data_IF_474687121259
#
_entry.id   IF_474687121259
#
_cell.length_a   1.000
_cell.length_b   1.000
_cell.length_c   1.000
_cell.angle_alpha   90.00
_cell.angle_beta   90.00
_cell.angle_gamma   90.00
#
_symmetry.space_group_name_H-M   'P 1'
#
loop_
_entity.id
_entity.type
_entity.pdbx_description
1 polymer ?
#
# COMPACT_ATOMS: atom_id res chain seq x y z
N UNK A 1 15.97 -4.59 0.45
CA UNK A 1 14.27 -5.30 0.06
C UNK A 1 13.56 -4.09 0.59
N UNK A 2 13.28 -3.12 2.02
CA UNK A 2 12.21 -2.17 2.65
C UNK A 2 12.49 -1.16 1.21
N UNK A 3 13.45 -0.66 0.86
CA UNK A 3 13.33 0.74 -0.16
C UNK A 3 12.98 0.30 -1.31
N UNK A 4 12.94 -1.06 -1.87
CA UNK A 4 12.29 -1.29 -3.57
C UNK A 4 10.93 -1.66 -3.33
N UNK A 5 10.26 -1.74 -1.79
CA UNK A 5 9.02 -2.05 -1.33
C UNK A 5 8.25 -0.60 -1.67
N UNK A 6 9.07 -0.02 -0.84
CA UNK A 6 8.58 1.51 -0.12
C UNK A 6 8.03 2.49 -1.79
N UNK A 7 8.71 2.34 -2.61
CA UNK A 7 8.88 3.23 -3.36
C UNK A 7 7.93 1.98 -4.79
N UNK A 8 7.36 1.40 -4.85
CA UNK A 8 6.59 0.60 -5.36
C UNK A 8 4.97 0.73 -4.78
N UNK A 9 4.94 0.42 -3.96
CA UNK A 9 3.29 0.50 -3.21
C UNK A 9 3.00 2.10 -2.78
N UNK A 10 1.82 2.53 -3.53
CA UNK A 10 1.27 3.70 -3.55
C UNK A 10 -0.04 3.13 -2.32
N UNK A 11 -0.38 4.06 -1.29
CA UNK A 11 -1.62 3.84 -0.31
C UNK A 11 -2.09 5.35 -0.64
N UNK A 12 -3.54 5.68 -1.20
CA UNK A 12 -3.82 6.63 -1.14
C UNK A 12 -5.57 6.55 0.01
N UNK A 13 -5.62 7.37 0.58
CA UNK A 13 -6.78 8.00 1.33
C UNK A 13 -7.68 8.82 0.35
N UNK A 14 -8.99 8.37 0.07
CA UNK A 14 -9.77 9.28 -0.59
C UNK A 14 -10.62 10.31 0.66
N UNK A 15 -10.90 11.26 1.25
CA UNK A 15 -11.14 12.16 2.20
C UNK A 15 -12.33 12.18 2.34
N UNK A 16 -12.87 12.40 1.02
CA UNK A 16 -14.70 12.11 0.77
C UNK A 16 -14.98 11.38 1.19
N UNK A 17 -14.43 9.99 0.48
CA UNK A 17 -15.84 8.57 0.89
C UNK A 17 -14.61 7.93 1.77
N UNK A 18 -13.45 8.03 2.37
CA UNK A 18 -13.08 7.51 3.75
C UNK A 18 -12.55 5.98 2.97
N UNK A 19 -12.07 5.96 1.21
CA UNK A 19 -11.83 4.71 0.70
C UNK A 19 -10.46 4.79 1.15
N UNK A 20 -9.66 3.49 1.08
CA UNK A 20 -8.60 3.73 0.30
C UNK A 20 -8.16 2.76 -0.83
N UNK A 21 -7.37 3.39 -1.37
CA UNK A 21 -6.76 2.98 -2.74
C UNK A 21 -5.55 2.40 -2.54
N UNK A 22 -5.11 0.88 -2.97
CA UNK A 22 -3.56 0.42 -2.73
C UNK A 22 -3.68 0.31 -4.30
N UNK A 23 -2.27 0.77 -4.54
CA UNK A 23 -1.54 0.56 -5.90
C UNK A 23 -0.14 -0.34 -5.92
N UNK A 24 0.09 -0.81 -6.84
CA UNK A 24 1.37 -1.51 -7.19
C UNK A 24 1.92 -1.09 -8.13
N UNK A 25 3.36 -0.37 -8.68
CA UNK A 25 3.64 -0.34 -9.66
C UNK A 25 5.18 -1.76 -9.97
N UNK A 26 4.59 -2.48 -11.07
CA UNK A 26 5.98 -3.03 -11.81
C UNK A 26 5.65 -3.34 -13.05
N UNK A 27 6.96 -4.05 -13.24
CA UNK A 27 7.16 -4.71 -14.75
C UNK A 27 5.92 -5.12 -15.07
N UNK A 28 5.48 -6.59 -14.72
CA UNK A 28 4.52 -7.20 -14.93
C UNK A 28 3.02 -6.75 -14.20
N UNK A 29 2.03 -6.24 -15.22
CA UNK A 29 0.69 -5.75 -14.79
C UNK A 29 0.27 -7.26 -14.37
N UNK A 30 -0.04 -8.50 -14.10
CA UNK A 30 -0.47 -9.45 -13.84
C UNK A 30 0.24 -10.09 -12.15
N UNK A 31 1.77 -9.90 -11.97
CA UNK A 31 2.73 -9.58 -10.75
C UNK A 31 1.88 -8.37 -10.01
N UNK A 32 2.10 -7.47 -10.58
CA UNK A 32 1.30 -6.58 -10.11
C UNK A 32 0.04 -6.10 -8.94
N UNK A 33 -1.42 -6.90 -9.92
CA UNK A 33 -2.10 -7.32 -9.23
C UNK A 33 -2.29 -8.00 -8.51
N UNK A 34 -1.66 -9.35 -8.59
CA UNK A 34 -1.02 -10.73 -7.33
C UNK A 34 -0.53 -9.71 -6.31
N UNK A 35 0.45 -9.11 -6.44
CA UNK A 35 0.70 -8.32 -5.30
C UNK A 35 -0.11 -7.37 -4.21
N UNK A 36 -0.98 -6.50 -4.71
CA UNK A 36 -2.39 -6.25 -4.28
C UNK A 36 -3.22 -7.00 -3.75
N UNK A 37 -3.55 -8.08 -3.84
CA UNK A 37 -4.12 -8.69 -3.62
C UNK A 37 -3.25 -10.18 -2.38
N UNK A 38 -2.19 -10.39 -2.50
CA UNK A 38 -1.51 -10.72 -1.28
C UNK A 38 -1.25 -9.73 -0.40
N UNK A 39 -1.16 -8.82 -0.59
CA UNK A 39 -0.88 -7.74 0.33
C UNK A 39 -2.15 -7.66 1.30
N UNK A 40 -3.12 -7.23 0.67
CA UNK A 40 -4.59 -7.04 1.42
C UNK A 40 -4.90 -7.82 1.88
N UNK A 41 -4.49 -9.40 1.56
CA UNK A 41 -4.67 -11.27 2.19
C UNK A 41 -3.90 -10.89 3.75
N UNK A 42 -2.32 -10.44 3.73
CA UNK A 42 -1.54 -10.69 4.83
C UNK A 42 -1.96 -9.86 5.43
N UNK A 43 -2.66 -8.48 5.35
CA UNK A 43 -2.67 -7.81 6.22
C UNK A 43 -4.15 -8.46 7.22
N UNK A 44 -4.79 -8.45 6.46
CA UNK A 44 -6.05 -8.90 6.94
C UNK A 44 -6.03 -9.94 8.00
N UNK A 45 -5.11 -11.11 7.19
CA UNK A 45 -4.62 -12.03 8.21
C UNK A 45 -3.93 -11.80 9.56
N UNK A 46 -2.81 -10.98 9.15
CA UNK A 46 -1.88 -10.49 10.57
C UNK A 46 -2.94 -9.69 11.19
N UNK A 47 -3.73 -8.82 11.35
CA UNK A 47 -5.01 -7.89 12.01
C UNK A 47 -5.98 -8.86 12.99
N UNK A 48 -6.02 -10.22 11.83
CA UNK A 48 -7.12 -10.78 12.57
C UNK A 48 -6.49 -11.57 13.95
N UNK A 49 -5.10 -12.09 13.24
CA UNK A 49 -4.39 -12.97 14.11
C UNK A 49 -4.06 -12.21 15.33
N UNK A 50 -3.67 -10.68 15.14
CA UNK A 50 -3.56 -9.70 16.57
C UNK A 50 -4.74 -9.58 17.30
N UNK A 51 -5.85 -9.20 16.97
CA UNK A 51 -7.24 -9.05 17.27
C UNK A 51 -7.05 -10.28 18.48
N UNK A 52 -7.20 -11.37 17.74
CA UNK A 52 -7.64 -12.51 18.12
C UNK A 52 -6.82 -13.31 19.64
N UNK A 53 -5.46 -12.71 19.45
CA UNK A 53 -4.43 -12.79 20.42
C UNK A 53 -4.59 -11.71 21.11
N UNK A 54 -5.05 -10.70 21.39
CA UNK A 54 -5.05 -9.16 22.15
C UNK A 54 -6.29 -9.50 22.66
N UNK A 55 -7.86 -10.38 22.53
CA UNK A 55 -8.83 -10.85 22.89
C UNK A 55 -8.90 -11.69 24.02
N UNK A 56 -7.88 -13.14 23.53
CA UNK A 56 -7.83 -13.91 24.50
C UNK A 56 -6.65 -13.62 25.44
N UNK A 57 -5.58 -12.98 25.22
CA UNK A 57 -4.60 -12.39 26.40
C UNK A 57 -5.97 -11.26 27.45
N UNK A 58 -6.51 -10.46 26.75
CA UNK A 58 -7.45 -9.72 27.87
C UNK A 58 -8.43 -10.46 28.44
N UNK A 59 -8.92 -11.53 27.77
CA UNK A 59 -9.95 -12.38 28.42
C UNK A 59 -9.46 -12.94 29.83
N UNK A 60 -8.34 -14.28 29.45
CA UNK A 60 -6.91 -14.30 30.81
C UNK A 60 -6.98 -13.88 31.99
N UNK A 61 -6.51 -12.06 31.34
CA UNK A 61 -6.32 -11.02 32.39
C UNK A 61 -7.22 -11.39 33.27
N UNK A 62 -8.57 -10.65 32.60
CA UNK A 62 -9.73 -10.27 33.56
C UNK A 62 -10.03 -11.21 34.42
N UNK A 63 -10.00 -13.03 33.76
CA UNK A 63 -10.73 -14.47 34.51
C UNK A 63 -9.62 -14.28 35.81
N UNK A 64 -8.31 -13.97 35.55
CA UNK A 64 -7.84 -13.70 36.57
C UNK A 64 -7.96 -12.23 38.00
N UNK A 65 -8.65 -11.84 37.04
CA UNK A 65 -8.75 -10.47 37.98
C UNK A 65 -10.28 -10.90 38.82
N UNK A 66 -10.72 -11.98 38.24
CA UNK A 66 -12.50 -12.18 38.58
C UNK A 66 -12.12 -13.63 40.04
N UNK A 67 -10.99 -13.89 39.75
CA UNK A 67 -10.67 -14.95 40.71
C UNK A 67 -9.97 -14.52 42.09
N UNK A 68 -9.47 -12.74 42.28
CA UNK A 68 -8.84 -12.61 43.01
C UNK A 68 -9.61 -11.54 43.59
N UNK A 69 -10.67 -11.23 43.30
CA UNK A 69 -11.87 -10.44 44.01
C UNK A 69 -12.64 -10.65 44.42
N UNK A 70 -13.42 -10.04 45.72
CA UNK A 70 -14.82 -10.82 46.16
C UNK A 70 -15.74 -9.90 46.46
N UNK A 71 -15.77 -8.69 45.42
CA UNK A 71 -16.69 -7.73 45.14
C UNK A 71 -17.45 -8.41 44.11
N UNK A 72 -18.65 -8.13 44.06
CA UNK A 72 -19.63 -8.91 43.76
C UNK A 72 -19.96 -7.81 42.36
N UNK A 73 -19.89 -6.51 42.23
CA UNK A 73 -19.79 -5.13 41.93
C UNK A 73 -19.18 -5.53 40.77
N UNK A 74 -17.71 -5.59 41.32
CA UNK A 74 -16.60 -5.50 40.37
C UNK A 74 -16.23 -6.73 39.64
N UNK A 75 -16.86 -8.52 40.15
CA UNK A 75 -17.31 -9.41 39.10
C UNK A 75 -17.87 -8.96 37.99
N UNK A 76 -19.07 -8.42 38.25
CA UNK A 76 -20.07 -8.22 37.10
C UNK A 76 -19.72 -7.36 35.89
N UNK A 77 -18.80 -6.32 36.27
CA UNK A 77 -18.32 -5.71 35.53
C UNK A 77 -17.07 -6.27 34.74
N UNK A 78 -16.05 -6.83 35.53
CA UNK A 78 -15.09 -8.11 34.56
C UNK A 78 -15.83 -9.40 33.53
N UNK A 79 -17.09 -10.06 33.78
CA UNK A 79 -17.83 -10.24 33.27
C UNK A 79 -18.22 -9.55 32.11
N UNK A 80 -18.65 -8.70 32.30
CA UNK A 80 -19.38 -8.01 31.02
C UNK A 80 -18.27 -7.51 29.97
N UNK A 81 -17.32 -7.25 30.33
CA UNK A 81 -15.92 -6.80 29.61
C UNK A 81 -15.34 -7.97 28.83
N UNK A 82 -15.12 -9.21 29.64
CA UNK A 82 -15.14 -10.14 29.05
C UNK A 82 -16.03 -10.75 27.97
N UNK A 83 -17.69 -10.70 27.76
CA UNK A 83 -18.44 -10.99 26.58
C UNK A 83 -18.15 -9.97 25.86
N UNK A 84 -17.49 -8.40 25.74
CA UNK A 84 -17.09 -7.67 25.04
C UNK A 84 -15.94 -7.95 24.19
N UNK A 85 -15.12 -8.90 25.02
CA UNK A 85 -14.27 -9.34 24.49
C UNK A 85 -14.38 -10.91 23.26
N UNK A 86 -14.87 -11.44 23.86
CA UNK A 86 -15.80 -12.89 23.17
C UNK A 86 -16.25 -12.03 21.76
N UNK A 87 -17.09 -10.97 22.20
CA UNK A 87 -18.00 -10.95 21.04
C UNK A 87 -16.74 -10.16 19.84
N UNK A 88 -15.53 -9.66 20.22
CA UNK A 88 -14.66 -8.93 19.29
C UNK A 88 -13.50 -10.60 18.82
N UNK A 89 -13.60 -11.25 19.50
CA UNK A 89 -12.74 -12.74 18.84
C UNK A 89 -13.73 -13.19 18.06
N UNK A 90 -15.46 -13.51 18.38
CA UNK A 90 -16.12 -14.12 17.52
C UNK A 90 -16.26 -13.19 16.09
N UNK A 91 -16.32 -12.04 15.90
CA UNK A 91 -16.74 -11.06 14.96
C UNK A 91 -14.99 -11.48 14.31
N UNK A 92 -13.76 -11.48 14.29
CA UNK A 92 -12.58 -11.81 13.96
C UNK A 92 -12.37 -12.70 13.48
N UNK A 93 -13.41 -14.53 13.88
CA UNK A 93 -13.37 -15.41 13.91
C UNK A 93 -13.98 -16.11 12.45
N UNK A 94 -15.08 -14.89 12.34
CA UNK A 94 -15.93 -15.27 11.39
C UNK A 94 -15.45 -14.30 9.72
N UNK A 95 -14.96 -13.28 9.86
CA UNK A 95 -14.59 -12.24 8.93
C UNK A 95 -13.61 -12.79 8.17
N UNK A 96 -13.54 -13.32 6.89
CA UNK A 96 -12.86 -13.61 6.23
C UNK A 96 -11.65 -12.47 5.79
N UNK A 97 -12.33 -11.33 6.28
CA UNK A 97 -11.58 -9.78 5.28
C UNK A 97 -11.89 -8.77 7.04
N UNK A 98 -11.23 -8.78 7.80
CA UNK A 98 -11.42 -8.53 9.41
C UNK A 98 -10.99 -7.02 8.78
N UNK A 99 -10.29 -6.66 8.83
CA UNK A 99 -9.97 -4.98 8.56
C UNK A 99 -10.05 -4.41 7.66
N UNK A 100 -9.64 -4.71 5.99
CA UNK A 100 -10.25 -4.27 5.12
C UNK A 100 -11.02 -5.01 3.79
N UNK A 101 -12.41 -4.47 4.08
CA UNK A 101 -13.26 -5.22 2.90
C UNK A 101 -13.47 -4.28 1.60
N UNK A 102 -12.57 -5.67 0.86
CA UNK A 102 -12.68 -5.09 -0.98
C UNK A 102 -13.89 -4.69 -1.60
N UNK A 103 -13.84 -3.17 -1.88
CA UNK A 103 -14.86 -3.10 -2.56
C UNK A 103 -14.74 -3.14 -4.08
N UNK A 104 -13.40 -3.33 -4.62
CA UNK A 104 -13.05 -3.12 -6.02
C UNK A 104 -12.05 -3.57 -5.71
N UNK A 105 -11.59 -5.69 -6.52
CA UNK A 105 -10.61 -6.47 -6.31
C UNK A 105 -9.99 -5.50 -7.49
N UNK A 106 -8.73 -5.64 -7.27
CA UNK A 106 -7.07 -5.39 -7.92
C UNK A 106 -7.92 -5.06 -9.76
N UNK A 107 -7.23 -4.31 -10.37
CA UNK A 107 -7.70 -4.28 -11.51
C UNK A 107 -5.90 -4.05 -12.74
N UNK A 108 -6.26 -4.87 -13.61
CA UNK A 108 -5.01 -4.47 -14.33
C UNK A 108 -5.01 -3.54 -15.55
N UNK A 109 -4.10 -2.37 -15.23
CA UNK A 109 -4.59 -1.12 -16.28
C UNK A 109 -3.83 -1.76 -17.36
N UNK A 110 -5.41 -1.05 -18.15
CA UNK A 110 -5.14 -0.97 -19.82
C UNK A 110 -3.93 -0.33 -19.98
N UNK A 111 -3.31 1.01 -20.23
CA UNK A 111 -2.40 1.44 -20.60
C UNK A 111 -1.63 1.60 -19.52
N UNK A 112 -0.42 1.38 -19.98
CA UNK A 112 1.42 1.51 -19.21
C UNK A 112 1.52 3.10 -18.72
N UNK A 113 1.90 2.95 -17.47
CA UNK A 113 1.96 4.50 -17.29
C UNK A 113 3.33 4.87 -17.21
N UNK A 114 4.05 4.20 -17.41
CA UNK A 114 5.36 4.46 -17.65
C UNK A 114 6.32 3.78 -19.25
N UNK A 115 6.84 4.01 -19.82
CA UNK A 115 7.79 5.66 -20.27
C UNK A 115 6.70 6.42 -21.22
N UNK A 116 6.43 7.49 -20.63
CA UNK A 116 5.81 8.29 -21.61
C UNK A 116 6.53 8.40 -22.78
N UNK A 117 5.86 7.85 -23.73
CA UNK A 117 6.75 7.73 -25.22
C UNK A 117 6.78 9.12 -25.89
N UNK A 118 5.92 10.05 -25.99
CA UNK A 118 5.78 11.27 -26.64
C UNK A 118 6.55 12.13 -26.28
N UNK A 119 6.76 12.27 -24.57
CA UNK A 119 7.58 13.04 -23.65
C UNK A 119 9.26 12.91 -24.54
N UNK A 120 9.44 11.69 -24.28
CA UNK A 120 10.94 11.08 -24.92
C UNK A 120 10.82 11.48 -26.25
N UNK A 121 10.32 11.45 -27.22
CA UNK A 121 10.23 12.29 -28.58
C UNK A 121 10.94 13.33 -28.41
N UNK A 122 9.54 14.08 -28.03
CA UNK A 122 9.33 15.45 -27.91
C UNK A 122 11.13 15.92 -27.00
N UNK A 123 11.50 15.27 -26.01
CA UNK A 123 12.90 15.61 -26.00
C UNK A 123 14.08 15.36 -26.48
N UNK A 124 14.10 14.48 -26.99
CA UNK A 124 14.84 13.61 -28.36
C UNK A 124 14.98 14.78 -29.47
N UNK A 125 14.11 15.19 -30.00
CA UNK A 125 13.79 16.27 -31.27
C UNK A 125 14.45 17.91 -30.65
N UNK A 126 14.50 18.40 -29.19
CA UNK A 126 14.58 19.68 -28.94
C UNK A 126 16.09 19.48 -28.29
N UNK A 127 16.55 18.37 -27.96
CA UNK A 127 18.06 18.18 -27.75
C UNK A 127 18.84 17.82 -28.93
N UNK A 128 18.11 16.91 -30.18
CA UNK A 128 18.98 16.92 -31.07
C UNK A 128 18.96 18.04 -32.12
N UNK A 129 18.34 19.13 -31.91
CA UNK A 129 17.62 20.42 -32.78
C UNK A 129 18.86 21.44 -32.13
N UNK A 130 19.15 21.53 -30.83
CA UNK A 130 20.24 21.92 -30.25
C UNK A 130 21.64 21.61 -30.66
N UNK A 131 21.55 20.17 -30.71
CA UNK A 131 23.32 19.52 -30.67
C UNK A 131 23.26 20.17 -32.45
N UNK A 132 22.24 20.03 -33.17
CA UNK A 132 23.01 20.21 -34.42
C UNK A 132 23.41 21.72 -34.97
N UNK A 133 22.23 22.96 -34.58
CA UNK A 133 23.00 23.77 -34.74
C UNK A 133 24.27 24.37 -34.18
N UNK A 134 24.61 23.33 -32.53
CA UNK A 134 25.92 24.16 -32.13
C UNK A 134 27.26 22.80 -33.50
N UNK A 135 26.61 21.86 -33.67
CA UNK A 135 27.93 21.73 -34.83
C UNK A 135 27.95 21.89 -35.90
N UNK A 136 26.97 23.04 -36.75
CA UNK A 136 26.78 23.53 -37.39
C UNK A 136 27.97 25.04 -37.38
N UNK A 137 27.90 25.52 -36.39
CA UNK A 137 28.70 26.81 -35.80
C UNK A 137 29.67 26.30 -35.00
N UNK A 138 30.18 25.70 -35.14
CA UNK A 138 31.93 25.02 -34.69
C UNK A 138 32.31 24.59 -35.90
N UNK A 139 31.72 24.23 -36.83
CA UNK A 139 32.27 23.44 -38.60
C UNK A 139 32.03 25.13 -39.30
N UNK A 140 31.26 25.93 -38.92
CA UNK A 140 31.53 27.02 -39.47
C UNK A 140 32.70 28.01 -39.01
N UNK A 141 33.00 28.52 -37.61
CA UNK A 141 33.71 28.71 -37.12
C UNK A 141 35.16 28.18 -37.43
N UNK A 142 35.33 26.94 -37.55
CA UNK A 142 36.73 25.69 -38.00
C UNK A 142 36.74 26.45 -39.34
N UNK A 143 35.93 26.22 -40.54
CA UNK A 143 36.08 26.69 -42.11
C UNK A 143 36.41 28.04 -41.92
N UNK A 144 35.95 29.01 -41.37
CA UNK A 144 36.61 30.19 -41.27
C UNK A 144 37.65 30.55 -40.87
N UNK A 145 38.18 29.90 -39.91
CA UNK A 145 39.86 30.15 -39.34
C UNK A 145 41.40 28.97 -40.36
N UNK A 146 40.38 27.86 -41.61
CA UNK A 146 41.27 27.63 -42.34
C UNK A 146 41.60 27.73 -43.44
N UNK A 147 40.43 29.09 -43.72
CA UNK A 147 40.56 29.80 -45.11
C UNK A 147 41.53 31.21 -45.60
N UNK A 148 42.31 31.17 -44.74
CA UNK A 148 43.12 32.48 -44.60
C UNK A 148 44.56 31.73 -45.15
#
# INVERSE_FOLDING_TARGET
LYKIYNDRVFVERNQDTGFIKVSVVFYSPTLAKRWVDFLINDINQYMKARALKEANKNINYLEEQISQTSVTEIRMVFSELIQEQHKTKMLAEVSDEYVFKTISGAKIPEEKINPNRPLIVVLGILVGGVLSVLLVLIMSFLRDKYRV
#
